data_IF_428058724032
#
_entry.id   IF_428058724032
#
_cell.length_a   1.000
_cell.length_b   1.000
_cell.length_c   1.000
_cell.angle_alpha   90.00
_cell.angle_beta   90.00
_cell.angle_gamma   90.00
#
_symmetry.space_group_name_H-M   'P 1'
#
loop_
_entity.id
_entity.type
_entity.pdbx_description
1 polymer ?
#
# COMPACT_ATOMS: atom_id res chain seq x y z
N UNK A 1 -12.63 7.85 -4.68
CA UNK A 1 -11.72 7.23 -3.74
C UNK A 1 -10.62 8.32 -3.10
N UNK A 2 -10.81 8.47 -1.72
CA UNK A 2 -9.54 9.04 -1.08
C UNK A 2 -8.37 8.25 -0.73
N UNK A 3 -7.33 8.63 -1.72
CA UNK A 3 -6.07 8.51 -1.91
C UNK A 3 -5.42 9.27 -0.47
N UNK A 4 -4.78 8.30 0.16
CA UNK A 4 -4.04 8.96 1.50
C UNK A 4 -2.36 9.20 0.67
N UNK A 5 -2.11 10.21 1.04
CA UNK A 5 -0.57 10.45 0.26
C UNK A 5 0.29 10.43 1.92
N UNK A 6 1.48 9.61 1.89
CA UNK A 6 2.45 9.67 2.86
C UNK A 6 3.58 10.66 2.50
N UNK A 7 4.47 11.51 2.82
CA UNK A 7 5.96 11.59 2.43
C UNK A 7 6.47 11.08 2.78
N UNK A 8 7.43 10.85 2.08
CA UNK A 8 8.90 9.88 2.26
C UNK A 8 9.80 10.20 2.82
N UNK A 9 10.17 10.46 4.03
CA UNK A 9 10.90 10.78 4.98
C UNK A 9 11.99 10.19 5.37
N UNK A 10 12.94 10.42 6.07
CA UNK A 10 14.41 9.20 6.75
C UNK A 10 13.67 8.45 7.96
N UNK A 11 12.73 8.54 7.68
CA UNK A 11 11.45 8.02 9.31
C UNK A 11 11.22 6.94 8.33
N UNK A 12 11.23 5.44 8.96
CA UNK A 12 10.34 4.66 8.31
C UNK A 12 8.71 4.85 8.26
N UNK A 13 8.04 4.96 7.96
CA UNK A 13 6.53 5.32 7.09
C UNK A 13 5.69 4.21 7.84
N UNK A 14 5.30 4.55 8.81
CA UNK A 14 4.37 3.60 9.88
C UNK A 14 2.96 4.06 9.83
N UNK A 15 2.16 3.50 9.89
CA UNK A 15 0.83 3.69 9.87
C UNK A 15 0.16 2.80 11.11
N UNK A 16 -0.82 2.69 11.72
CA UNK A 16 -1.79 2.35 12.42
C UNK A 16 -2.87 2.15 11.55
N UNK A 17 -3.29 1.13 11.80
CA UNK A 17 -4.67 0.03 11.11
C UNK A 17 -5.49 -0.50 12.13
N UNK A 18 -6.61 -0.32 12.39
CA UNK A 18 -7.38 -1.14 13.23
C UNK A 18 -7.65 -2.60 12.22
N UNK A 19 -7.45 -3.64 12.84
CA UNK A 19 -7.48 -5.59 12.78
C UNK A 19 -8.53 -5.53 13.72
N UNK A 20 -9.47 -5.86 12.97
CA UNK A 20 -10.77 -6.55 14.00
C UNK A 20 -11.01 -6.01 15.27
N UNK A 21 -11.03 -4.33 15.40
CA UNK A 21 -10.48 -3.41 16.67
C UNK A 21 -9.74 -3.74 17.49
N UNK A 22 -8.48 -4.24 16.68
CA UNK A 22 -7.13 -4.42 17.66
C UNK A 22 -6.55 -3.16 16.67
N UNK A 23 -5.86 -1.81 17.39
CA UNK A 23 -5.25 -0.76 17.27
C UNK A 23 -3.78 -2.05 16.69
N UNK A 24 -3.31 -1.66 15.44
CA UNK A 24 -1.75 -2.66 14.87
C UNK A 24 -1.09 -1.12 13.77
N UNK A 25 0.32 -0.93 14.72
CA UNK A 25 1.04 -0.47 14.03
C UNK A 25 2.20 -0.77 12.98
N UNK A 26 2.44 -0.66 11.73
CA UNK A 26 2.75 -1.45 10.77
C UNK A 26 3.51 -0.73 9.48
N UNK A 27 4.27 -0.86 8.82
CA UNK A 27 5.08 -0.27 7.73
C UNK A 27 4.76 -0.68 6.72
N UNK A 28 4.74 0.48 5.74
CA UNK A 28 4.37 0.67 4.45
C UNK A 28 4.83 0.15 3.38
N UNK A 29 5.15 -1.20 3.33
CA UNK A 29 6.10 -2.07 2.36
C UNK A 29 5.44 -1.66 1.16
N UNK A 30 5.67 -1.65 -0.23
CA UNK A 30 5.52 -1.65 -1.39
C UNK A 30 6.70 -2.53 -2.37
N UNK A 31 7.06 -2.85 -1.51
CA UNK A 31 8.10 -4.44 -1.76
C UNK A 31 7.26 -5.90 -1.58
N UNK A 32 6.71 -5.64 -0.22
CA UNK A 32 5.64 -7.16 -0.01
C UNK A 32 4.49 -7.19 -1.12
N UNK A 33 4.32 -8.35 -1.43
CA UNK A 33 3.00 -8.98 -1.90
C UNK A 33 2.04 -8.55 -1.27
N UNK A 34 2.13 -9.44 0.29
CA UNK A 34 1.21 -9.74 1.37
C UNK A 34 1.70 -8.93 2.85
N UNK A 35 0.62 -9.00 3.63
CA UNK A 35 0.88 -8.28 4.48
C UNK A 35 1.32 -9.36 5.47
N UNK A 36 2.25 -9.22 6.55
CA UNK A 36 2.67 -10.19 7.64
C UNK A 36 2.51 -9.44 8.74
N UNK A 37 1.91 -9.93 9.91
CA UNK A 37 1.73 -9.15 10.96
C UNK A 37 2.86 -9.79 12.14
N UNK A 38 3.29 -9.16 13.16
CA UNK A 38 4.23 -8.84 13.81
C UNK A 38 3.64 -10.18 15.02
N UNK A 39 4.40 -11.28 15.59
CA UNK A 39 3.76 -12.02 16.71
C UNK A 39 3.44 -11.10 17.98
N UNK A 40 3.97 -10.48 18.33
CA UNK A 40 3.77 -9.21 19.30
C UNK A 40 2.40 -8.55 18.97
N UNK A 41 1.83 -8.36 17.88
CA UNK A 41 0.64 -7.52 17.36
C UNK A 41 -0.24 -8.58 17.00
N UNK A 42 0.20 -9.83 16.97
CA UNK A 42 -1.01 -11.10 16.98
C UNK A 42 -1.98 -10.95 18.22
N UNK A 43 -3.43 -11.43 18.00
CA UNK A 43 -4.75 -11.19 18.80
C UNK A 43 -4.11 -13.05 18.99
N UNK A 44 -4.30 -13.55 20.44
CA UNK A 44 -4.82 -14.91 20.57
C UNK A 44 -6.00 -15.43 20.00
N UNK A 45 -7.03 -14.51 20.38
CA UNK A 45 -8.05 -14.97 19.99
C UNK A 45 -8.59 -15.37 18.89
N UNK A 46 -7.58 -15.07 17.54
CA UNK A 46 -7.59 -15.05 16.17
C UNK A 46 -7.02 -16.34 15.70
N UNK A 47 -7.61 -17.21 15.58
CA UNK A 47 -7.44 -19.00 14.89
C UNK A 47 -6.01 -18.81 14.16
N UNK A 48 -5.31 -19.34 13.87
CA UNK A 48 -4.40 -19.43 12.96
C UNK A 48 -4.54 -20.99 12.76
N UNK A 49 -3.79 -21.00 11.09
CA UNK A 49 -3.78 -22.77 10.29
C UNK A 49 -2.10 -22.62 10.09
N UNK A 50 -1.48 -23.55 10.00
CA UNK A 50 -0.20 -23.89 9.00
C UNK A 50 -0.73 -23.59 7.46
N UNK A 51 0.08 -22.78 6.95
CA UNK A 51 0.38 -22.94 5.29
C UNK A 51 1.12 -23.92 4.73
N UNK A 52 0.56 -24.39 3.52
CA UNK A 52 1.77 -25.39 2.46
C UNK A 52 2.83 -24.76 2.16
N UNK A 53 2.46 -22.67 1.86
CA UNK A 53 3.43 -21.99 0.83
C UNK A 53 4.16 -21.20 1.78
N UNK A 54 5.30 -20.89 1.58
CA UNK A 54 6.44 -20.43 2.09
C UNK A 54 6.62 -19.22 1.82
N UNK A 55 6.64 -18.39 2.60
CA UNK A 55 6.94 -16.86 2.69
C UNK A 55 8.68 -16.99 2.02
N UNK A 56 8.80 -16.40 1.07
CA UNK A 56 10.10 -15.82 0.53
C UNK A 56 10.12 -14.11 0.94
N UNK A 57 11.33 -13.99 1.35
CA UNK A 57 12.00 -12.58 1.69
C UNK A 57 13.35 -12.71 1.52
N UNK A 58 13.63 -11.28 1.64
CA UNK A 58 15.45 -11.34 2.06
C UNK A 58 16.22 -12.26 2.99
N UNK A 59 16.04 -13.24 2.50
CA UNK A 59 16.65 -14.52 3.28
C UNK A 59 16.24 -15.88 2.67
N UNK A 60 15.93 -16.92 3.69
CA UNK A 60 15.12 -18.29 3.64
C UNK A 60 14.06 -18.27 3.57
N UNK A 61 13.23 -18.75 2.64
CA UNK A 61 12.31 -19.15 3.07
C UNK A 61 11.40 -19.70 4.24
N UNK A 62 10.18 -19.26 4.68
CA UNK A 62 9.77 -20.03 6.07
C UNK A 62 8.35 -20.39 5.81
N UNK A 63 7.83 -21.63 6.49
CA UNK A 63 6.85 -22.00 6.97
C UNK A 63 6.46 -21.02 8.01
N UNK A 64 5.34 -20.55 7.50
CA UNK A 64 4.46 -19.55 8.29
C UNK A 64 2.95 -19.78 8.60
N UNK A 65 1.83 -19.38 9.46
CA UNK A 65 1.45 -19.26 9.86
C UNK A 65 0.17 -18.36 9.05
N UNK A 66 -0.75 -18.43 9.01
CA UNK A 66 -1.79 -17.61 8.38
C UNK A 66 -3.53 -17.57 9.16
N UNK A 67 -3.67 -16.16 9.33
CA UNK A 67 -5.01 -16.47 10.24
C UNK A 67 -6.06 -17.49 9.40
N UNK A 68 -6.43 -18.20 10.04
CA UNK A 68 -7.67 -18.99 9.66
C UNK A 68 -9.14 -17.97 9.25
N UNK A 69 -9.21 -17.07 9.59
CA UNK A 69 -10.26 -16.35 9.24
C UNK A 69 -10.10 -14.98 8.48
N UNK A 70 -10.72 -14.88 8.15
CA UNK A 70 -11.05 -13.52 7.48
C UNK A 70 -10.91 -12.62 8.33
N UNK A 71 -10.17 -11.65 8.76
CA UNK A 71 -9.88 -10.10 9.21
C UNK A 71 -10.36 -9.31 9.13
N UNK A 72 -11.11 -8.16 9.32
CA UNK A 72 -11.42 -6.59 9.00
C UNK A 72 -10.56 -5.64 9.45
N UNK A 73 -10.07 -4.93 8.10
CA UNK A 73 -9.48 -4.06 8.88
C UNK A 73 -10.02 -2.75 8.37
N UNK A 74 -9.37 -1.55 9.26
CA UNK A 74 -10.07 -0.45 8.68
C UNK A 74 -8.77 1.04 9.17
N UNK A 75 -9.40 1.55 7.63
CA UNK A 75 -7.76 2.80 7.70
C UNK A 75 -8.54 4.16 7.61
N UNK A 76 -8.55 5.10 8.38
CA UNK A 76 -9.44 6.14 7.85
C UNK A 76 -10.72 5.69 8.00
N UNK A 77 -11.40 6.56 6.64
CA UNK A 77 -12.69 6.54 6.37
C UNK A 77 -12.91 5.07 5.42
N UNK A 78 -11.40 3.96 5.19
CA UNK A 78 -11.72 2.86 3.96
C UNK A 78 -11.64 1.78 5.12
N UNK A 79 -12.17 0.33 4.76
CA UNK A 79 -12.35 -0.68 5.39
C UNK A 79 -11.87 -1.87 3.99
N UNK A 80 -11.67 -2.96 4.48
CA UNK A 80 -11.93 -4.20 3.74
C UNK A 80 -11.65 -5.43 4.61
N UNK A 81 -11.30 -6.72 4.06
CA UNK A 81 -10.99 -7.36 4.53
C UNK A 81 -9.55 -8.56 4.42
N UNK A 82 -8.89 -8.81 5.10
CA UNK A 82 -7.74 -9.90 4.38
C UNK A 82 -7.06 -10.75 5.34
N UNK A 83 -6.39 -11.60 5.08
CA UNK A 83 -6.00 -12.96 5.68
C UNK A 83 -4.63 -12.65 5.49
N UNK A 84 -4.11 -12.79 6.71
CA UNK A 84 -2.51 -11.95 7.17
C UNK A 84 -1.77 -13.12 7.29
N UNK A 85 -0.58 -13.32 7.29
CA UNK A 85 0.33 -13.90 7.50
C UNK A 85 1.30 -13.98 8.85
N UNK A 86 1.37 -14.89 9.51
CA UNK A 86 1.85 -14.48 11.15
C UNK A 86 3.59 -14.89 11.41
N UNK A 87 4.18 -13.68 11.63
CA UNK A 87 5.46 -14.11 11.82
C UNK A 87 5.85 -13.53 12.48
N UNK A 88 6.51 -14.44 13.41
CA UNK A 88 6.75 -14.13 14.82
C UNK A 88 7.93 -13.41 15.27
N UNK A 89 8.54 -13.60 14.42
CA UNK A 89 10.17 -12.66 14.66
C UNK A 89 9.94 -11.59 13.88
N UNK A 90 9.16 -11.17 13.21
CA UNK A 90 8.94 -9.91 12.94
C UNK A 90 9.02 -8.77 13.65
N UNK A 91 10.06 -8.07 13.56
CA UNK A 91 10.49 -6.40 15.04
C UNK A 91 8.53 -5.45 14.82
N UNK A 92 8.46 -5.51 13.37
CA UNK A 92 7.07 -4.72 13.46
C UNK A 92 6.04 -5.29 12.38
N UNK A 93 4.69 -5.61 11.81
CA UNK A 93 3.81 -6.04 11.08
C UNK A 93 4.21 -4.67 10.16
N UNK A 94 4.05 -6.16 8.88
CA UNK A 94 3.92 -5.38 7.50
C UNK A 94 2.84 -5.15 6.84
N UNK A 95 2.57 -4.08 6.04
CA UNK A 95 1.58 -3.61 5.51
C UNK A 95 2.02 -3.80 4.07
N UNK A 96 1.58 -4.73 3.05
CA UNK A 96 1.84 -5.19 1.41
C UNK A 96 1.00 -4.52 0.47
N UNK A 97 1.26 -4.95 -0.24
CA UNK A 97 0.38 -4.42 -1.15
C UNK A 97 -1.24 -5.04 -1.90
N UNK A 98 -1.34 -5.93 -1.00
CA UNK A 98 -2.46 -6.72 -0.93
C UNK A 98 -3.43 -5.96 -0.01
N UNK A 99 -2.78 -4.94 0.83
CA UNK A 99 -3.68 -4.17 1.77
C UNK A 99 -3.57 -2.64 0.78
N UNK A 100 -2.03 -2.08 0.72
CA UNK A 100 -2.18 -0.76 0.48
C UNK A 100 -2.88 -0.16 -0.70
N UNK A 101 -2.88 -1.21 -1.67
CA UNK A 101 -3.96 -0.98 -3.04
C UNK A 101 -5.14 -0.71 -2.42
N UNK A 102 -5.81 -1.42 -1.57
CA UNK A 102 -7.31 -0.97 -1.16
C UNK A 102 -7.73 0.02 -0.48
N UNK A 103 -6.04 0.57 0.51
CA UNK A 103 -6.22 1.31 1.47
C UNK A 103 -6.51 2.92 0.46
N UNK A 104 -5.87 2.81 -0.50
CA UNK A 104 -5.74 3.88 -1.67
C UNK A 104 -4.64 4.30 -1.17
N UNK A 105 -3.55 3.89 -0.43
CA UNK A 105 -1.88 5.00 0.09
C UNK A 105 -0.87 5.04 -0.93
N UNK A 106 -1.03 6.78 -1.19
CA UNK A 106 -0.05 6.81 -2.34
C UNK A 106 1.32 6.97 -1.35
N UNK A 107 2.78 6.73 -1.70
CA UNK A 107 3.65 6.92 -1.59
C UNK A 107 4.74 8.01 -2.66
N UNK A 108 5.09 8.95 -2.04
CA UNK A 108 5.35 10.00 -2.83
C UNK A 108 6.90 10.15 -2.15
N UNK A 109 8.32 10.65 -2.77
CA UNK A 109 9.15 11.09 -2.47
C UNK A 109 8.70 12.76 -2.79
N UNK A 110 9.00 13.75 -1.95
CA UNK A 110 8.94 15.32 -2.66
C UNK A 110 10.02 15.35 -3.30
N UNK A 111 10.71 15.79 -4.11
CA UNK A 111 11.46 17.63 -4.33
C UNK A 111 10.30 18.05 -3.25
N UNK A 112 11.16 18.67 -2.51
CA UNK A 112 10.68 19.43 -1.25
C UNK A 112 9.62 20.95 -1.70
N UNK A 113 10.64 21.49 -2.75
CA UNK A 113 10.21 22.91 -3.58
C UNK A 113 8.96 22.90 -3.85
N UNK A 114 8.90 21.26 -4.75
CA UNK A 114 7.50 20.85 -5.99
C UNK A 114 6.29 20.97 -5.17
N UNK A 115 6.70 19.79 -4.59
CA UNK A 115 5.48 19.19 -3.44
C UNK A 115 4.76 20.36 -2.62
N UNK A 116 5.98 21.01 -1.79
CA UNK A 116 4.98 22.42 -1.31
C UNK A 116 4.54 23.56 -1.91
N UNK A 117 5.35 23.94 -3.01
CA UNK A 117 4.35 24.90 -4.20
C UNK A 117 3.02 23.90 -4.49
N UNK A 118 2.79 22.78 -5.27
CA UNK A 118 1.87 21.92 -5.16
C UNK A 118 0.76 21.56 -4.24
N UNK A 119 0.93 21.67 -2.60
CA UNK A 119 -0.16 21.84 -1.92
C UNK A 119 -0.41 23.12 -1.19
N UNK A 120 0.99 23.89 -1.30
CA UNK A 120 0.14 25.71 -1.43
C UNK A 120 -0.52 26.18 -2.28
N UNK A 121 -0.51 25.37 -3.19
CA UNK A 121 -1.67 25.96 -4.44
C UNK A 121 -2.90 25.65 -4.70
N UNK A 122 -2.96 24.49 -3.37
CA UNK A 122 -4.49 23.93 -2.91
C UNK A 122 -4.24 22.39 -3.79
N UNK A 123 -3.09 22.15 -4.17
CA UNK A 123 -3.31 20.69 -5.19
C UNK A 123 -3.80 19.73 -3.89
N UNK A 124 -4.73 18.61 -4.41
CA UNK A 124 -5.68 17.72 -3.80
C UNK A 124 -4.89 16.57 -4.83
N UNK A 125 -4.71 15.51 -4.46
CA UNK A 125 -4.29 14.85 -5.44
C UNK A 125 -5.44 13.42 -5.43
N UNK A 126 -6.43 13.36 -4.45
CA UNK A 126 -7.92 13.04 -5.00
C UNK A 126 -8.69 13.38 -5.56
N UNK A 127 -8.35 14.85 -6.54
CA UNK A 127 -8.98 15.74 -7.40
C UNK A 127 -8.27 15.89 -8.59
N UNK A 128 -8.78 16.08 -9.79
CA UNK A 128 -8.33 16.48 -11.11
C UNK A 128 -7.91 18.08 -11.03
N UNK A 129 -7.53 18.17 -11.57
CA UNK A 129 -6.73 19.85 -11.93
C UNK A 129 -7.55 20.63 -12.78
N UNK A 130 -7.35 21.93 -12.28
CA UNK A 130 -8.60 22.63 -13.20
C UNK A 130 -9.22 23.23 -12.24
N UNK A 131 -9.88 24.39 -12.29
CA UNK A 131 -10.40 25.18 -11.89
C UNK A 131 -11.85 25.05 -11.45
N UNK A 132 -12.22 23.57 -11.95
CA UNK A 132 -13.46 23.07 -10.76
C UNK A 132 -12.83 21.63 -10.80
N UNK A 133 -11.68 21.61 -10.68
CA UNK A 133 -11.03 19.95 -9.94
C UNK A 133 -11.88 18.52 -10.96
N UNK A 134 -12.37 19.08 -12.06
CA UNK A 134 -13.12 17.87 -13.07
C UNK A 134 -11.87 17.03 -13.73
N UNK A 135 -10.48 17.61 -13.74
CA UNK A 135 -9.47 16.68 -14.79
C UNK A 135 -9.01 15.44 -14.29
N UNK A 136 -8.67 14.80 -15.08
CA UNK A 136 -8.35 13.25 -15.11
C UNK A 136 -7.06 13.27 -13.94
N UNK A 137 -7.96 11.67 -12.68
CA UNK A 137 -7.41 11.74 -11.59
C UNK A 137 -6.17 10.79 -11.82
N UNK A 138 -6.59 9.73 -12.63
CA UNK A 138 -5.55 8.04 -12.99
C UNK A 138 -4.72 8.89 -14.32
N UNK A 139 -3.50 8.77 -14.32
CA UNK A 139 -2.38 8.63 -15.31
C UNK A 139 -2.98 7.91 -16.42
N UNK A 140 -2.67 8.58 -17.62
CA UNK A 140 -2.85 7.74 -18.93
C UNK A 140 -2.21 7.11 -19.10
N UNK A 141 -2.27 5.74 -19.00
CA UNK A 141 -1.35 4.90 -19.43
C UNK A 141 -1.30 4.75 -20.44
N UNK A 142 0.09 4.68 -21.38
CA UNK A 142 0.56 4.75 -22.71
C UNK A 142 0.36 3.02 -23.09
N UNK A 143 -0.23 2.68 -24.49
CA UNK A 143 -0.28 2.11 -25.32
C UNK A 143 1.21 1.30 -25.67
N UNK A 144 2.11 0.55 -25.13
CA UNK A 144 3.64 0.20 -25.50
C UNK A 144 3.04 -0.15 -27.11
N UNK A 145 3.68 0.89 -27.68
CA UNK A 145 3.71 0.87 -29.37
C UNK A 145 5.20 -0.40 -29.55
N UNK A 146 4.93 -1.46 -30.40
CA UNK A 146 5.62 -2.29 -31.01
C UNK A 146 6.36 -1.84 -31.68
N UNK A 147 5.93 -0.55 -32.77
CA UNK A 147 6.96 -0.13 -33.54
C UNK A 147 7.35 1.38 -33.55
N UNK A 148 8.32 1.90 -34.37
CA UNK A 148 8.70 3.17 -34.41
C UNK A 148 7.67 4.10 -35.05
N UNK A 149 6.24 4.00 -34.22
CA UNK A 149 4.64 4.78 -35.24
C UNK A 149 4.47 5.80 -34.23
N UNK A 150 4.73 7.12 -34.53
CA UNK A 150 4.69 8.25 -33.71
C UNK A 150 4.38 9.66 -34.83
N UNK A 151 4.87 10.77 -34.13
CA UNK A 151 5.47 11.84 -34.69
C UNK A 151 6.84 11.45 -35.31
N UNK A 152 6.61 11.93 -36.61
CA UNK A 152 7.50 11.93 -37.80
C UNK A 152 8.02 10.67 -38.45
N UNK A 153 7.10 9.28 -38.00
CA UNK A 153 7.35 7.84 -38.78
C UNK A 153 6.02 7.85 -39.30
N UNK A 154 6.33 7.64 -40.90
CA UNK A 154 5.25 6.69 -41.12
C UNK A 154 4.64 5.37 -40.91
N UNK A 155 3.50 5.50 -40.93
CA UNK A 155 2.96 4.21 -40.96
C UNK A 155 3.37 3.15 -41.80
N UNK A 156 3.92 1.87 -41.36
CA UNK A 156 4.39 1.02 -42.51
C UNK A 156 3.17 -0.40 -42.21
#
# INVERSE_FOLDING_TARGET
MVIWVTEITQKCPMKTTLVSGKSVVGLLDTVANVSCIAGKDWSSSWPTHTTENDLVGIGRAQAVAKSAKILDWQFENTCGNFQLYVVPSLPFTLWGRDVLSQMGVLLFSPDEKVTSQMLHTGYDPSKGLGKQQEGIIEPICPTPRQLRTGLGYPNL
#
